data_IF_364387666712
#
_entry.id   IF_364387666712
#
_cell.length_a   1.000
_cell.length_b   1.000
_cell.length_c   1.000
_cell.angle_alpha   90.00
_cell.angle_beta   90.00
_cell.angle_gamma   90.00
#
_symmetry.space_group_name_H-M   'P 1'
#
loop_
_entity.id
_entity.type
_entity.pdbx_description
1 polymer ?
#
# COMPACT_ATOMS: atom_id res chain seq x y z
N UNK A 1 59.13 30.17 -13.53
CA UNK A 1 59.67 29.05 -14.65
C UNK A 1 58.06 28.22 -14.16
N UNK A 2 57.78 28.31 -16.40
CA UNK A 2 57.53 28.38 -16.95
C UNK A 2 57.23 26.23 -16.80
N UNK A 3 56.18 25.50 -17.66
CA UNK A 3 55.51 25.98 -18.93
C UNK A 3 54.09 25.18 -18.98
N UNK A 4 53.18 25.74 -19.25
CA UNK A 4 52.52 25.64 -20.51
C UNK A 4 52.10 24.35 -21.43
N UNK A 5 51.05 23.29 -21.45
CA UNK A 5 49.89 23.88 -22.53
C UNK A 5 49.68 22.38 -23.58
N UNK A 6 48.97 21.96 -24.08
CA UNK A 6 48.51 21.71 -25.52
C UNK A 6 47.26 20.74 -24.91
N UNK A 7 45.87 21.38 -25.29
CA UNK A 7 44.81 20.84 -26.22
C UNK A 7 45.51 20.68 -28.26
N UNK A 8 44.92 20.15 -28.75
CA UNK A 8 43.97 20.41 -29.78
C UNK A 8 42.79 19.32 -30.13
N UNK A 9 41.73 19.76 -30.33
CA UNK A 9 40.54 19.76 -31.67
C UNK A 9 41.05 19.58 -32.65
N UNK A 10 39.76 19.44 -33.43
CA UNK A 10 39.28 19.19 -34.74
C UNK A 10 39.41 17.34 -34.85
N UNK A 11 37.86 16.95 -35.68
CA UNK A 11 37.56 17.29 -36.60
C UNK A 11 36.22 16.83 -37.22
N UNK A 12 35.91 17.36 -37.66
CA UNK A 12 34.29 17.29 -38.64
C UNK A 12 34.53 16.39 -39.59
N UNK A 13 33.04 15.75 -39.98
CA UNK A 13 32.40 15.66 -41.10
C UNK A 13 31.93 13.71 -41.82
N UNK A 14 30.94 13.86 -41.87
CA UNK A 14 30.97 14.00 -43.19
C UNK A 14 29.16 13.24 -44.08
N UNK A 15 28.27 13.76 -44.13
CA UNK A 15 26.91 13.38 -44.23
C UNK A 15 26.70 12.98 -45.84
N UNK A 16 26.43 11.30 -45.78
CA UNK A 16 25.86 10.60 -47.16
C UNK A 16 24.30 10.36 -46.82
N UNK A 17 23.94 11.53 -47.78
CA UNK A 17 22.90 10.92 -48.41
C UNK A 17 23.11 9.43 -49.83
N UNK A 18 22.14 8.50 -49.43
CA UNK A 18 22.51 7.98 -50.90
C UNK A 18 20.92 7.02 -50.71
N UNK A 19 20.13 7.79 -52.23
CA UNK A 19 19.42 7.35 -52.35
C UNK A 19 19.41 6.13 -53.48
N UNK A 20 19.21 4.80 -53.85
CA UNK A 20 18.89 3.60 -54.51
C UNK A 20 17.69 3.53 -54.68
N UNK A 21 17.29 3.76 -55.98
CA UNK A 21 15.79 3.05 -56.29
C UNK A 21 15.57 1.33 -56.43
N UNK A 22 14.40 0.96 -56.78
CA UNK A 22 13.97 -0.45 -57.01
C UNK A 22 14.46 -1.05 -58.67
N UNK A 23 14.32 -2.24 -58.75
CA UNK A 23 12.98 -2.86 -59.70
C UNK A 23 12.71 -3.90 -59.12
N UNK A 24 11.33 -3.51 -59.77
CA UNK A 24 10.21 -4.77 -59.86
C UNK A 24 10.58 -5.75 -60.94
N UNK A 25 10.40 -6.82 -60.74
CA UNK A 25 10.78 -8.12 -61.90
C UNK A 25 9.44 -8.94 -61.46
N UNK A 26 8.31 -8.80 -62.62
CA UNK A 26 7.92 -9.80 -62.69
C UNK A 26 8.06 -10.95 -63.27
N UNK A 27 7.70 -12.39 -62.32
CA UNK A 27 8.26 -13.90 -62.78
C UNK A 27 7.23 -14.57 -62.72
N UNK A 28 5.71 -14.62 -63.19
CA UNK A 28 5.19 -15.94 -63.24
C UNK A 28 6.10 -16.99 -63.86
N UNK A 29 5.76 -18.59 -62.38
CA UNK A 29 5.88 -19.82 -63.28
C UNK A 29 4.93 -20.56 -62.54
N UNK A 30 4.42 -21.44 -63.07
CA UNK A 30 3.31 -22.74 -62.82
C UNK A 30 3.54 -23.55 -62.09
N UNK A 31 2.66 -23.58 -61.20
CA UNK A 31 2.37 -25.19 -61.09
C UNK A 31 3.37 -26.18 -60.55
N UNK A 32 3.24 -26.95 -59.10
CA UNK A 32 3.83 -28.21 -58.76
C UNK A 32 3.19 -29.00 -57.34
N UNK A 33 2.30 -29.35 -57.70
CA UNK A 33 1.55 -30.02 -56.38
C UNK A 33 2.27 -30.91 -55.74
N UNK A 34 2.62 -30.91 -54.52
CA UNK A 34 3.31 -32.33 -53.52
C UNK A 34 2.78 -32.00 -52.02
N UNK A 35 1.28 -32.82 -52.09
CA UNK A 35 1.03 -33.24 -51.06
C UNK A 35 2.22 -33.96 -50.07
N UNK A 36 2.53 -33.06 -49.14
CA UNK A 36 3.35 -33.62 -47.58
C UNK A 36 2.57 -33.32 -46.91
N UNK A 37 2.06 -34.39 -46.23
CA UNK A 37 1.75 -34.32 -44.79
C UNK A 37 2.62 -33.84 -43.67
N UNK A 38 2.17 -32.67 -43.04
CA UNK A 38 3.18 -32.38 -41.86
C UNK A 38 2.09 -31.78 -41.10
N UNK A 39 1.52 -32.74 -40.44
CA UNK A 39 1.20 -32.39 -38.47
C UNK A 39 1.72 -31.14 -38.23
N UNK A 40 1.29 -29.89 -38.58
CA UNK A 40 1.66 -28.43 -38.16
C UNK A 40 0.73 -28.41 -36.78
N UNK A 41 1.47 -28.30 -35.63
CA UNK A 41 0.61 -28.04 -34.22
C UNK A 41 -0.69 -27.06 -34.46
N UNK A 42 -1.41 -27.63 -34.71
CA UNK A 42 -2.64 -26.42 -34.05
C UNK A 42 -2.17 -25.16 -33.23
N UNK A 43 -2.05 -24.12 -33.82
CA UNK A 43 -2.25 -23.21 -33.11
C UNK A 43 -3.42 -22.79 -32.14
N UNK A 44 -3.40 -22.84 -30.86
CA UNK A 44 -4.27 -22.60 -29.71
C UNK A 44 -5.27 -21.90 -30.44
N UNK A 45 -6.53 -22.16 -30.44
CA UNK A 45 -7.91 -21.29 -30.51
C UNK A 45 -7.74 -19.90 -29.80
N UNK A 46 -8.03 -18.70 -30.13
CA UNK A 46 -7.94 -17.84 -29.78
C UNK A 46 -8.94 -17.91 -28.40
N UNK A 47 -8.13 -17.64 -27.56
CA UNK A 47 -8.97 -17.73 -26.16
C UNK A 47 -9.55 -16.60 -26.24
N UNK A 48 -11.40 -17.29 -25.84
CA UNK A 48 -12.44 -16.01 -26.13
C UNK A 48 -12.65 -15.46 -25.03
N UNK A 49 -11.90 -13.66 -25.60
CA UNK A 49 -12.33 -12.05 -24.75
C UNK A 49 -13.01 -12.55 -23.67
N UNK A 50 -12.56 -12.39 -22.48
CA UNK A 50 -12.63 -12.87 -20.81
C UNK A 50 -13.65 -11.53 -20.99
N UNK A 51 -14.56 -12.47 -20.17
CA UNK A 51 -15.76 -11.95 -20.11
C UNK A 51 -15.07 -10.50 -19.15
N UNK A 52 -16.18 -9.13 -19.52
CA UNK A 52 -15.40 -8.07 -18.83
C UNK A 52 -15.60 -8.22 -17.20
N UNK A 53 -15.03 -8.62 -16.74
CA UNK A 53 -15.40 -8.32 -14.92
C UNK A 53 -16.27 -7.26 -15.06
N UNK A 54 -17.38 -7.78 -13.90
CA UNK A 54 -17.89 -6.44 -13.54
C UNK A 54 -17.06 -4.96 -13.13
N UNK A 55 -16.82 -4.05 -13.71
CA UNK A 55 -16.34 -2.65 -12.79
C UNK A 55 -16.98 -2.87 -11.53
N UNK A 56 -16.41 -2.94 -10.59
CA UNK A 56 -16.70 -2.51 -9.13
C UNK A 56 -16.74 -0.52 -8.90
N UNK A 57 -17.83 -0.83 -9.68
CA UNK A 57 -18.44 0.95 -9.54
C UNK A 57 -19.29 1.36 -8.84
N UNK A 58 -19.11 1.10 -7.35
CA UNK A 58 -19.91 1.64 -6.22
C UNK A 58 -19.28 2.95 -5.60
N UNK A 59 -20.30 3.19 -4.59
CA UNK A 59 -19.27 4.65 -3.80
C UNK A 59 -18.41 4.48 -2.93
N UNK A 60 -17.24 4.92 -3.33
CA UNK A 60 -16.30 4.65 -1.85
C UNK A 60 -16.17 4.06 -0.98
N UNK A 61 -16.53 2.28 -1.01
CA UNK A 61 -17.10 1.82 0.59
C UNK A 61 -15.96 1.71 1.30
N UNK A 62 -15.16 2.09 1.35
CA UNK A 62 -13.74 2.85 2.25
C UNK A 62 -14.30 4.26 2.77
N UNK A 63 -14.84 4.94 2.61
CA UNK A 63 -15.56 6.16 3.47
C UNK A 63 -16.54 5.73 4.86
N UNK A 64 -16.70 4.31 4.79
CA UNK A 64 -17.01 4.10 5.70
C UNK A 64 -16.18 3.19 6.90
N UNK A 65 -15.08 3.27 6.20
CA UNK A 65 -13.95 2.41 7.25
C UNK A 65 -13.21 3.79 8.10
N UNK A 66 -12.44 2.82 9.25
CA UNK A 66 -11.69 3.82 9.76
C UNK A 66 -10.94 2.82 10.53
N UNK A 67 -9.09 3.20 10.58
CA UNK A 67 -8.06 1.68 11.37
C UNK A 67 -9.29 1.99 12.92
N UNK A 68 -8.77 0.36 12.99
CA UNK A 68 -9.20 -0.47 14.18
C UNK A 68 -8.40 0.81 15.79
N UNK A 69 -9.17 0.40 16.81
CA UNK A 69 -8.73 0.69 17.86
C UNK A 69 -7.72 0.00 18.30
N UNK A 70 -6.18 0.62 18.22
CA UNK A 70 -5.11 0.02 19.15
C UNK A 70 -4.75 0.08 20.47
N UNK A 71 -3.70 -0.80 20.67
CA UNK A 71 -3.22 -0.56 22.50
C UNK A 71 -3.29 0.94 22.67
N UNK A 72 -4.16 1.31 23.79
CA UNK A 72 -3.50 3.13 24.09
C UNK A 72 -2.29 3.17 24.95
N UNK A 73 -1.66 4.58 24.71
CA UNK A 73 -0.53 4.81 25.17
C UNK A 73 -0.50 4.83 26.80
N UNK A 74 0.74 4.41 27.10
CA UNK A 74 0.09 4.07 29.04
C UNK A 74 1.10 5.51 29.04
N UNK A 75 0.07 6.26 29.97
CA UNK A 75 0.96 7.09 31.22
C UNK A 75 1.31 6.66 32.50
N UNK A 76 1.95 7.67 33.13
CA UNK A 76 2.17 7.24 34.55
C UNK A 76 3.52 7.98 35.46
N UNK A 77 3.92 8.06 36.93
CA UNK A 77 5.35 8.48 37.01
C UNK A 77 6.05 7.56 36.49
N UNK A 78 7.48 8.39 36.21
CA UNK A 78 8.71 7.92 36.07
C UNK A 78 9.25 6.97 37.06
N UNK A 79 9.66 5.51 36.83
CA UNK A 79 10.64 4.77 37.59
C UNK A 79 11.54 4.22 37.18
N UNK A 80 12.64 3.85 38.13
CA UNK A 80 13.94 3.62 37.94
C UNK A 80 14.66 3.08 36.32
N UNK A 81 13.33 2.64 35.52
CA UNK A 81 13.98 1.57 34.24
C UNK A 81 13.18 2.82 33.02
N UNK A 82 12.90 4.63 33.43
CA UNK A 82 12.19 5.14 32.66
C UNK A 82 10.72 5.34 32.69
N UNK A 83 9.91 6.19 31.65
CA UNK A 83 8.50 6.24 31.93
C UNK A 83 7.71 4.99 31.36
N UNK A 84 6.84 4.77 31.80
CA UNK A 84 5.68 3.99 31.12
C UNK A 84 5.31 4.13 29.59
N UNK A 85 5.49 5.59 29.32
CA UNK A 85 4.96 6.13 27.84
C UNK A 85 6.42 5.29 27.05
N UNK A 86 7.43 5.65 27.96
CA UNK A 86 8.86 4.93 27.12
C UNK A 86 9.27 3.95 27.08
N UNK A 87 8.61 2.82 28.48
CA UNK A 87 8.99 1.22 27.81
C UNK A 87 7.47 0.66 27.21
N UNK A 88 6.36 1.54 27.14
CA UNK A 88 5.30 1.03 26.39
C UNK A 88 6.29 1.03 24.56
N UNK A 89 6.68 2.83 23.97
CA UNK A 89 7.06 2.69 23.06
C UNK A 89 8.34 2.02 22.45
N UNK A 90 9.11 1.69 23.75
CA UNK A 90 10.51 0.31 23.32
C UNK A 90 10.08 -0.84 23.47
N UNK A 91 9.07 -1.51 23.32
CA UNK A 91 8.45 -2.31 23.05
C UNK A 91 7.41 -2.83 22.44
N UNK A 92 7.57 -1.81 21.24
CA UNK A 92 6.23 -1.66 20.28
C UNK A 92 7.51 -1.54 19.34
N UNK A 93 7.91 -1.17 19.05
CA UNK A 93 9.76 -0.34 18.45
C UNK A 93 9.57 -1.35 17.50
N UNK A 94 10.07 -2.24 17.95
CA UNK A 94 10.60 -3.60 16.97
C UNK A 94 9.38 -4.44 15.99
N UNK A 95 8.41 -4.82 16.69
CA UNK A 95 7.43 -5.20 16.46
C UNK A 95 6.90 -4.21 15.29
N UNK A 96 6.27 -3.54 15.51
CA UNK A 96 5.97 -2.35 14.26
C UNK A 96 6.69 -1.84 13.39
N UNK A 97 8.14 -2.03 13.67
CA UNK A 97 9.46 -1.16 12.73
C UNK A 97 9.49 0.06 12.56
N UNK A 98 8.83 0.90 14.15
CA UNK A 98 9.07 2.19 14.12
C UNK A 98 10.08 2.58 14.98
N UNK A 99 10.48 3.48 14.50
CA UNK A 99 11.78 4.29 15.43
C UNK A 99 10.53 4.22 17.07
N UNK A 100 11.46 4.32 18.60
CA UNK A 100 11.10 4.28 19.51
C UNK A 100 10.83 6.27 19.69
N UNK A 101 11.53 7.09 19.29
CA UNK A 101 11.39 8.03 19.53
C UNK A 101 9.85 8.46 18.33
N UNK A 102 9.67 8.08 17.04
CA UNK A 102 8.63 8.35 16.41
C UNK A 102 7.43 7.78 17.24
N UNK A 103 7.35 6.27 17.74
CA UNK A 103 5.89 6.14 18.47
C UNK A 103 5.90 7.08 19.94
N UNK A 104 6.82 7.54 20.14
CA UNK A 104 6.48 8.60 21.69
C UNK A 104 6.25 10.19 21.18
N UNK A 105 6.18 10.11 19.67
CA UNK A 105 5.95 11.84 19.06
C UNK A 105 4.13 11.44 19.29
N UNK A 106 3.87 10.09 18.29
CA UNK A 106 2.74 9.63 18.34
C UNK A 106 1.63 9.17 19.16
N UNK A 107 2.12 8.78 20.26
CA UNK A 107 1.59 8.84 21.42
C UNK A 107 1.50 10.03 22.43
N UNK A 108 2.44 10.86 22.09
CA UNK A 108 2.10 12.23 23.14
C UNK A 108 1.07 13.26 21.88
N UNK A 109 0.93 12.88 20.72
CA UNK A 109 0.19 13.53 19.77
C UNK A 109 -1.42 12.95 20.13
N UNK A 110 -1.48 11.72 20.67
CA UNK A 110 -2.67 11.28 21.24
C UNK A 110 -3.22 11.38 22.46
N UNK A 111 -2.45 11.45 23.43
CA UNK A 111 -2.29 11.93 24.45
C UNK A 111 -2.08 13.38 24.85
N UNK A 112 -2.05 14.51 23.66
CA UNK A 112 -2.47 15.79 23.89
C UNK A 112 -4.03 15.96 23.21
N UNK A 113 -4.42 15.64 22.12
CA UNK A 113 -5.78 15.68 21.50
C UNK A 113 -7.01 14.92 22.36
N UNK A 114 -6.40 14.07 23.15
CA UNK A 114 -7.52 13.44 24.55
C UNK A 114 -7.82 14.45 25.16
N UNK A 115 -6.76 15.25 25.71
CA UNK A 115 -6.74 16.01 26.62
C UNK A 115 -7.58 17.41 26.32
N UNK A 116 -7.12 17.59 25.06
CA UNK A 116 -7.60 19.22 24.55
C UNK A 116 -8.63 18.95 23.50
N UNK A 117 -8.87 18.00 23.04
CA UNK A 117 -10.57 17.76 21.99
C UNK A 117 -10.93 16.11 22.39
N UNK A 118 -11.39 15.78 23.55
CA UNK A 118 -11.73 14.67 23.72
C UNK A 118 -12.75 13.97 22.65
N UNK A 119 -13.65 14.40 21.77
CA UNK A 119 -14.85 14.45 21.05
C UNK A 119 -14.19 14.18 19.70
N UNK A 120 -12.71 13.78 19.18
CA UNK A 120 -11.85 13.89 18.18
C UNK A 120 -11.76 12.27 18.52
N UNK A 121 -11.45 11.76 19.38
CA UNK A 121 -11.00 10.06 19.40
C UNK A 121 -9.93 10.08 18.72
N UNK A 122 -8.97 10.76 18.16
CA UNK A 122 -7.37 10.70 17.57
C UNK A 122 -6.78 9.16 18.10
N UNK A 123 -6.24 8.50 17.24
CA UNK A 123 -5.85 7.56 17.77
C UNK A 123 -4.24 7.66 17.45
N UNK A 124 -3.04 7.40 17.85
CA UNK A 124 -1.99 7.43 17.58
C UNK A 124 -1.46 6.59 16.33
N UNK A 125 -2.48 5.06 16.47
CA UNK A 125 -2.00 4.77 14.99
C UNK A 125 -2.01 5.28 13.54
N UNK A 126 -3.37 6.05 13.53
CA UNK A 126 -3.34 7.24 12.51
C UNK A 126 -2.02 8.06 12.45
N UNK A 127 -1.99 8.66 13.34
CA UNK A 127 -0.50 9.14 13.27
C UNK A 127 0.93 8.67 12.94
N UNK A 128 0.93 7.42 13.42
CA UNK A 128 1.96 6.71 12.86
C UNK A 128 1.81 6.28 11.37
N UNK A 129 0.78 5.81 10.73
CA UNK A 129 0.22 5.71 9.14
C UNK A 129 0.55 6.87 8.66
N UNK A 130 0.68 8.34 8.56
CA UNK A 130 1.02 9.26 8.39
C UNK A 130 2.33 9.27 8.25
N UNK A 131 2.78 8.96 9.55
CA UNK A 131 4.63 9.37 9.37
C UNK A 131 4.92 8.36 8.64
N UNK A 132 4.70 7.18 8.41
CA UNK A 132 5.04 5.91 7.36
C UNK A 132 4.44 5.85 5.82
N UNK A 133 3.56 6.68 5.48
CA UNK A 133 3.24 7.25 4.04
C UNK A 133 3.98 8.51 3.59
N UNK A 134 4.45 9.78 4.61
CA UNK A 134 4.89 10.56 4.23
C UNK A 134 6.88 10.13 4.52
N UNK A 135 6.95 9.97 5.42
CA UNK A 135 8.56 9.78 5.90
C UNK A 135 8.99 9.02 5.95
N UNK A 136 8.58 7.77 5.85
CA UNK A 136 8.57 6.19 6.50
C UNK A 136 9.73 6.51 8.24
N UNK A 137 7.79 7.34 9.33
CA UNK A 137 8.86 7.78 9.98
C UNK A 137 10.11 8.34 10.52
N UNK A 138 10.50 9.35 9.58
CA UNK A 138 11.46 10.42 9.59
C UNK A 138 12.90 9.57 9.16
N UNK A 139 12.66 8.26 8.68
CA UNK A 139 14.33 8.08 8.02
C UNK A 139 13.96 8.49 6.38
N UNK A 140 13.49 8.94 6.30
CA UNK A 140 13.25 9.65 4.03
C UNK A 140 13.16 11.39 5.24
N UNK A 141 14.02 11.93 3.98
CA UNK A 141 14.07 13.24 3.69
C UNK A 141 12.73 14.18 4.06
N UNK A 142 12.40 15.07 4.56
CA UNK A 142 10.82 15.71 4.73
C UNK A 142 9.99 16.34 6.46
N UNK A 143 9.30 16.83 6.66
CA UNK A 143 9.18 16.78 7.92
C UNK A 143 8.59 15.32 8.81
N UNK A 144 8.37 15.50 10.16
CA UNK A 144 7.58 13.56 10.31
C UNK A 144 6.82 13.91 10.10
N UNK A 145 5.81 14.84 10.00
CA UNK A 145 4.36 14.45 9.81
C UNK A 145 3.84 15.17 8.56
N UNK A 146 4.82 15.62 7.76
CA UNK A 146 3.99 16.19 6.13
C UNK A 146 3.59 17.58 6.42
N UNK A 147 3.54 17.93 7.61
CA UNK A 147 3.00 19.61 7.54
C UNK A 147 3.82 20.62 6.78
N UNK A 148 2.60 21.55 5.96
CA UNK A 148 2.97 22.69 5.58
C UNK A 148 3.27 23.73 6.53
N UNK A 149 4.15 24.30 6.27
CA UNK A 149 4.53 25.79 6.55
C UNK A 149 2.91 26.46 7.39
N UNK A 150 1.87 26.74 6.43
CA UNK A 150 0.44 27.23 6.80
C UNK A 150 -0.02 26.21 7.90
N UNK A 151 -0.24 25.25 8.00
CA UNK A 151 -0.67 23.78 8.90
C UNK A 151 0.45 24.04 10.56
N UNK A 152 1.68 24.33 9.97
CA UNK A 152 2.50 24.45 11.16
C UNK A 152 2.11 25.93 12.24
N UNK A 153 1.92 26.30 11.45
CA UNK A 153 1.78 28.28 11.94
C UNK A 153 0.61 28.02 12.40
N UNK A 154 -0.04 27.88 11.98
CA UNK A 154 -1.72 27.34 12.71
C UNK A 154 -1.41 26.42 14.04
N UNK A 155 -1.37 25.04 13.97
CA UNK A 155 -1.49 24.16 14.86
C UNK A 155 -0.29 23.76 15.89
N UNK A 156 1.16 24.21 15.56
CA UNK A 156 2.19 23.83 16.35
C UNK A 156 2.65 25.10 17.28
N UNK A 157 1.61 25.63 17.88
CA UNK A 157 2.09 26.55 18.76
C UNK A 157 1.58 26.22 20.07
N UNK A 158 2.35 26.76 21.41
CA UNK A 158 1.42 26.22 22.32
C UNK A 158 1.55 24.83 22.84
N UNK A 159 2.18 24.19 22.70
CA UNK A 159 2.01 22.87 23.12
C UNK A 159 2.37 22.43 24.29
N UNK A 160 1.15 22.07 25.26
CA UNK A 160 1.42 21.67 26.76
C UNK A 160 2.53 21.29 26.91
N UNK A 161 3.62 20.91 27.95
CA UNK A 161 4.97 20.50 28.19
C UNK A 161 6.14 20.55 27.33
N UNK A 162 6.01 21.33 26.17
CA UNK A 162 6.83 21.28 25.57
C UNK A 162 7.30 23.18 25.16
N UNK A 163 8.44 23.27 25.94
CA UNK A 163 8.83 24.33 26.10
C UNK A 163 8.95 25.30 24.39
N UNK A 164 9.62 24.61 23.57
CA UNK A 164 10.61 25.29 22.41
C UNK A 164 9.81 23.77 21.06
N UNK A 165 8.68 24.27 20.64
CA UNK A 165 8.05 23.60 19.91
C UNK A 165 8.61 23.13 18.60
N UNK A 166 9.00 22.53 17.71
CA UNK A 166 9.84 22.79 16.76
C UNK A 166 8.93 21.61 15.67
N UNK A 167 9.40 22.00 13.94
CA UNK A 167 8.40 21.08 12.98
C UNK A 167 9.15 19.63 13.33
N UNK A 168 10.64 20.11 13.50
CA UNK A 168 11.38 18.79 13.27
C UNK A 168 11.32 17.91 14.19
N UNK A 169 10.75 18.31 15.43
CA UNK A 169 10.55 17.59 16.53
C UNK A 169 9.33 16.40 16.23
N UNK A 170 9.42 15.02 16.59
CA UNK A 170 8.40 14.40 16.38
C UNK A 170 7.31 14.18 17.23
N UNK A 171 7.38 14.83 18.20
CA UNK A 171 6.38 14.81 19.44
C UNK A 171 5.56 16.12 18.92
N UNK A 172 6.10 17.19 18.73
CA UNK A 172 5.64 18.42 18.58
C UNK A 172 4.77 18.58 17.36
N UNK A 173 5.07 17.98 16.51
CA UNK A 173 4.77 17.55 14.93
C UNK A 173 3.79 16.74 15.10
N UNK A 174 3.75 15.46 15.64
CA UNK A 174 2.52 14.53 15.71
C UNK A 174 1.48 15.41 16.59
N UNK A 175 1.42 16.17 17.82
CA UNK A 175 0.55 17.45 18.32
C UNK A 175 -0.62 18.55 17.17
N UNK A 176 0.81 18.98 16.29
CA UNK A 176 0.33 19.89 15.70
C UNK A 176 -0.16 19.30 14.36
N UNK A 177 0.11 17.93 13.80
CA UNK A 177 -0.56 17.41 12.78
C UNK A 177 -2.31 16.55 13.55
N UNK A 178 -2.28 16.07 14.94
CA UNK A 178 -3.42 15.71 15.58
C UNK A 178 -4.73 17.10 15.81
N UNK A 179 -4.19 18.13 16.02
CA UNK A 179 -5.16 19.28 15.65
C UNK A 179 -5.15 19.68 14.37
N UNK A 180 -4.66 19.32 13.71
CA UNK A 180 -4.89 19.26 12.01
C UNK A 180 -6.03 18.90 11.72
N UNK A 181 -5.85 17.44 11.91
CA UNK A 181 -6.93 16.14 11.67
C UNK A 181 -8.18 16.34 12.75
N UNK A 182 -7.84 16.82 13.36
CA UNK A 182 -9.20 16.67 14.15
C UNK A 182 -10.11 18.31 14.31
N UNK A 183 -9.58 19.29 13.56
CA UNK A 183 -9.70 20.44 13.06
C UNK A 183 -11.25 20.54 12.16
N UNK A 184 -12.84 20.54 12.30
CA UNK A 184 -13.26 20.21 11.48
C UNK A 184 -14.46 18.86 11.27
N UNK A 185 -13.27 17.94 11.61
CA UNK A 185 -13.66 16.42 11.36
C UNK A 185 -14.51 15.93 12.42
N UNK A 186 -14.63 16.03 13.45
CA UNK A 186 -15.69 15.35 14.51
C UNK A 186 -15.31 13.95 14.85
N UNK A 187 -15.75 12.99 15.11
CA UNK A 187 -15.36 11.83 16.00
C UNK A 187 -14.59 10.83 14.94
N UNK A 188 -12.90 10.78 15.02
CA UNK A 188 -12.33 9.85 13.92
C UNK A 188 -12.22 8.12 14.23
N UNK A 189 -13.10 8.05 14.91
CA UNK A 189 -13.89 6.15 14.99
C UNK A 189 -14.50 6.16 14.05
N UNK A 190 -15.18 6.54 13.62
CA UNK A 190 -16.00 6.93 12.32
C UNK A 190 -15.45 7.32 11.66
N UNK A 191 -15.86 6.45 9.87
CA UNK A 191 -15.09 5.77 8.95
C UNK A 191 -15.34 7.65 8.12
N UNK A 192 -16.45 7.98 7.85
CA UNK A 192 -16.55 9.38 7.45
C UNK A 192 -16.21 10.65 8.15
N UNK A 193 -15.92 10.62 9.59
CA UNK A 193 -15.10 11.70 10.41
C UNK A 193 -13.47 11.02 9.53
N UNK A 194 -12.93 10.31 9.90
CA UNK A 194 -11.93 10.16 9.44
C UNK A 194 -11.74 10.04 7.88
N UNK A 195 -12.05 9.89 7.01
CA UNK A 195 -11.82 10.19 5.81
C UNK A 195 -11.92 11.86 5.67
N UNK A 196 -12.86 12.79 6.09
CA UNK A 196 -13.11 14.08 6.10
C UNK A 196 -11.43 14.58 6.78
N UNK A 197 -11.07 14.27 8.24
CA UNK A 197 -9.97 14.34 8.48
C UNK A 197 -8.44 14.28 7.61
N UNK A 198 -8.69 13.56 6.70
CA UNK A 198 -7.43 13.03 5.91
C UNK A 198 -7.87 13.49 5.02
N UNK A 199 -8.85 14.15 4.58
CA UNK A 199 -8.74 15.20 3.33
C UNK A 199 -8.49 16.22 3.28
N UNK A 200 -8.77 17.11 4.65
CA UNK A 200 -7.95 18.34 5.20
C UNK A 200 -6.96 18.52 5.57
N UNK A 201 -6.24 17.15 6.02
CA UNK A 201 -5.21 17.33 6.33
C UNK A 201 -3.80 17.13 5.16
N UNK A 202 -4.28 16.33 4.08
CA UNK A 202 -3.68 16.40 2.83
C UNK A 202 -4.24 16.37 1.77
N UNK A 203 -4.50 17.72 0.21
CA UNK A 203 -4.87 17.52 -0.26
C UNK A 203 -4.20 17.79 -1.58
N UNK A 204 -4.44 17.76 -3.07
CA UNK A 204 -4.01 17.75 -4.07
C UNK A 204 -3.32 16.35 -4.69
N UNK A 205 -2.65 16.10 -5.59
CA UNK A 205 -2.27 14.79 -6.57
C UNK A 205 -1.98 13.66 -6.02
N UNK A 206 -2.57 13.07 -6.01
CA UNK A 206 -2.01 11.76 -5.16
C UNK A 206 -2.98 11.06 -3.76
N UNK A 207 -3.67 12.13 -3.24
CA UNK A 207 -4.11 12.17 -1.84
C UNK A 207 -5.00 10.80 -1.88
N UNK A 208 -5.18 10.71 -2.69
CA UNK A 208 -6.07 8.89 -2.48
C UNK A 208 -5.38 7.89 -1.69
N UNK A 209 -3.95 7.97 -2.92
CA UNK A 209 -2.96 6.68 -2.35
C UNK A 209 -2.80 6.85 -1.34
N UNK A 210 -2.48 8.24 -1.21
CA UNK A 210 -1.86 8.87 0.46
C UNK A 210 -2.83 8.62 1.52
N UNK A 211 -4.20 8.75 1.64
CA UNK A 211 -5.05 8.12 2.60
C UNK A 211 -5.56 6.44 2.77
N UNK A 212 -5.32 6.05 1.78
CA UNK A 212 -5.57 4.55 1.71
C UNK A 212 -3.96 4.34 2.04
N UNK A 213 -2.69 4.53 1.93
CA UNK A 213 -1.44 4.38 2.53
C UNK A 213 -1.68 4.10 4.09
N UNK A 214 -2.16 5.08 4.39
CA UNK A 214 -2.13 5.88 5.93
C UNK A 214 -3.48 4.95 6.63
N UNK A 215 -4.73 4.44 6.23
CA UNK A 215 -5.64 3.35 6.61
C UNK A 215 -4.67 1.98 6.77
N UNK A 216 -3.98 1.36 5.47
CA UNK A 216 -3.16 0.11 5.44
C UNK A 216 -2.31 0.24 6.66
N UNK A 217 -1.71 1.21 6.84
CA UNK A 217 -0.46 1.02 8.11
C UNK A 217 -1.33 1.28 9.16
N UNK A 218 -2.17 2.49 9.51
CA UNK A 218 -2.72 2.00 10.90
C UNK A 218 -3.43 1.35 10.94
N UNK A 219 -4.31 -0.06 10.06
CA UNK A 219 -4.59 -0.91 10.58
C UNK A 219 -4.34 -1.87 10.59
N UNK A 220 -2.52 -1.87 10.58
CA UNK A 220 -1.89 -3.15 10.47
C UNK A 220 -1.35 -2.54 11.89
N UNK A 221 -0.58 -1.05 12.21
CA UNK A 221 -0.03 -1.14 13.58
C UNK A 221 -0.87 -1.09 14.61
N UNK A 222 -2.96 -0.92 14.64
CA UNK A 222 -3.35 -1.47 15.70
C UNK A 222 -3.45 -2.52 15.67
N UNK A 223 -3.63 -3.91 14.44
CA UNK A 223 -3.53 -5.37 14.78
C UNK A 223 -2.16 -5.88 15.58
N UNK A 224 -0.90 -4.98 14.93
CA UNK A 224 0.25 -5.70 16.29
C UNK A 224 0.28 -5.07 17.16
N UNK A 225 -0.66 -3.38 17.76
CA UNK A 225 -0.47 -3.13 18.96
C UNK A 225 -0.94 -4.02 19.92
N UNK A 226 -2.38 -4.99 19.42
CA UNK A 226 -2.67 -5.74 20.69
C UNK A 226 -2.57 -6.99 20.43
N UNK A 227 -1.38 -7.76 19.50
CA UNK A 227 -1.05 -8.58 19.22
C UNK A 227 0.68 -8.67 18.97
N UNK A 228 1.80 -8.15 19.11
CA UNK A 228 2.90 -7.55 18.59
C UNK A 228 3.91 -8.93 18.48
N UNK A 229 3.42 -10.38 18.88
CA UNK A 229 4.00 -11.69 18.36
C UNK A 229 3.61 -11.95 17.14
N UNK A 230 2.77 -11.41 16.82
CA UNK A 230 2.57 -12.01 15.03
C UNK A 230 3.22 -11.10 14.52
N UNK A 231 4.01 -9.97 14.80
CA UNK A 231 4.93 -9.15 13.94
C UNK A 231 6.24 -10.36 12.96
N UNK A 232 6.52 -10.83 13.49
CA UNK A 232 7.66 -12.07 12.62
C UNK A 232 6.75 -13.32 11.51
N UNK A 233 5.26 -13.05 11.99
CA UNK A 233 4.44 -13.69 10.76
C UNK A 233 4.55 -14.33 9.33
N UNK A 234 4.65 -14.73 8.66
CA UNK A 234 4.67 -15.10 7.08
C UNK A 234 3.52 -13.84 6.61
N UNK A 235 2.19 -14.02 7.15
CA UNK A 235 1.11 -13.02 6.94
C UNK A 235 1.78 -11.55 7.18
N UNK A 236 2.31 -11.52 8.34
CA UNK A 236 2.74 -9.82 8.90
C UNK A 236 3.53 -9.31 7.31
N UNK A 237 4.81 -10.10 7.37
CA UNK A 237 5.48 -9.69 6.30
C UNK A 237 5.16 -9.69 4.67
N UNK A 238 3.84 -10.69 4.47
CA UNK A 238 3.34 -10.67 3.05
C UNK A 238 2.13 -9.28 3.32
N UNK A 239 1.55 -9.06 3.91
CA UNK A 239 0.84 -7.76 4.14
C UNK A 239 1.66 -6.63 3.82
N UNK A 240 2.96 -6.18 4.63
CA UNK A 240 4.01 -5.23 4.30
C UNK A 240 4.20 -5.16 2.90
N UNK A 241 4.76 -6.44 2.67
CA UNK A 241 4.85 -6.44 1.33
C UNK A 241 3.92 -5.97 0.25
N UNK A 242 2.31 -6.47 0.16
CA UNK A 242 1.45 -5.73 -0.24
C UNK A 242 0.80 -4.24 0.13
N UNK A 243 1.32 -3.79 1.25
CA UNK A 243 1.24 -2.32 1.25
C UNK A 243 2.07 -1.55 0.67
N UNK A 244 3.04 -2.63 0.57
CA UNK A 244 4.09 -1.25 -0.38
C UNK A 244 3.54 -1.12 -1.89
N UNK A 245 2.82 -2.28 -2.49
CA UNK A 245 2.14 -2.09 -3.57
C UNK A 245 1.35 -1.54 -4.09
N UNK A 246 0.96 -0.64 -3.29
CA UNK A 246 -0.47 0.25 -3.02
C UNK A 246 -0.19 1.54 -4.26
N UNK A 247 -0.50 1.83 -5.16
CA UNK A 247 -0.60 2.59 -6.55
C UNK A 247 -0.05 2.35 -7.43
N UNK A 248 0.64 0.80 -7.58
CA UNK A 248 1.09 0.07 -8.74
C UNK A 248 -0.20 -0.19 -9.69
N UNK A 249 -0.45 -0.11 -10.73
CA UNK A 249 -1.40 -0.57 -11.88
C UNK A 249 -1.97 -1.60 -11.89
N UNK A 250 -2.85 -2.64 -11.94
CA UNK A 250 -3.24 -3.65 -12.27
C UNK A 250 -2.69 -3.86 -13.94
N UNK A 251 -1.95 -5.16 -13.84
CA UNK A 251 -1.62 -5.62 -14.63
C UNK A 251 -2.28 -7.58 -15.58
N UNK A 252 -3.13 -7.44 -15.99
CA UNK A 252 -3.35 -9.19 -16.72
C UNK A 252 -2.17 -9.76 -16.51
N UNK A 253 -2.31 -10.76 -15.84
CA UNK A 253 -0.72 -12.19 -15.88
C UNK A 253 0.49 -11.39 -15.18
N UNK A 254 0.16 -10.09 -14.33
CA UNK A 254 1.62 -9.28 -13.71
C UNK A 254 1.53 -10.53 -12.55
N UNK A 255 3.03 -10.04 -12.31
CA UNK A 255 3.57 -10.40 -10.71
C UNK A 255 4.33 -9.48 -10.32
N UNK A 256 4.19 -8.46 -10.72
CA UNK A 256 4.75 -6.78 -10.76
C UNK A 256 6.45 -6.73 -10.86
N UNK A 257 6.99 -5.34 -10.52
CA UNK A 257 7.91 -5.18 -11.14
C UNK A 257 8.97 -6.44 -11.14
N UNK A 258 9.63 -6.64 -9.87
CA UNK A 258 10.58 -8.12 -9.49
C UNK A 258 10.54 -9.28 -10.17
N UNK A 259 9.59 -9.56 -11.01
CA UNK A 259 9.11 -10.02 -12.14
C UNK A 259 8.50 -9.97 -13.45
N UNK A 260 9.26 -8.62 -13.69
CA UNK A 260 9.38 -8.10 -14.61
C UNK A 260 8.44 -7.02 -15.29
N UNK A 261 6.99 -7.63 -14.49
CA UNK A 261 5.69 -6.70 -14.88
C UNK A 261 6.01 -5.11 -14.14
N UNK A 262 4.79 -4.55 -15.47
CA UNK A 262 4.63 -2.71 -14.48
C UNK A 262 3.86 -3.15 -13.24
N UNK A 263 2.86 -4.00 -12.75
CA UNK A 263 2.43 -4.30 -11.84
C UNK A 263 1.71 -5.43 -11.84
N UNK A 264 0.69 -5.97 -10.97
CA UNK A 264 0.03 -6.78 -10.74
C UNK A 264 -1.86 -7.15 -11.13
N UNK A 265 -1.90 -8.61 -11.46
CA UNK A 265 -3.15 -9.35 -11.38
C UNK A 265 -3.44 -9.45 -9.48
N UNK A 266 -4.80 -10.05 -9.57
CA UNK A 266 -5.12 -9.93 -8.12
C UNK A 266 -4.52 -10.94 -7.93
N UNK A 267 -4.00 -12.27 -7.99
CA UNK A 267 -3.64 -13.41 -7.93
C UNK A 267 -1.79 -13.35 -7.94
N UNK A 268 -1.64 -12.49 -8.88
CA UNK A 268 -0.08 -12.11 -8.73
C UNK A 268 0.62 -11.18 -7.81
N UNK A 269 -0.09 -10.18 -7.08
CA UNK A 269 -0.15 -10.10 -5.67
C UNK A 269 0.17 -11.24 -4.75
N UNK A 270 -1.17 -11.24 -4.53
CA UNK A 270 -1.27 -12.58 -3.12
C UNK A 270 0.18 -13.19 -3.01
N UNK A 271 0.43 -13.76 -4.36
CA UNK A 271 1.58 -14.39 -4.75
C UNK A 271 3.17 -14.02 -4.25
N UNK A 272 3.15 -12.80 -4.97
CA UNK A 272 4.24 -12.24 -4.68
C UNK A 272 4.39 -11.54 -3.26
N UNK A 273 3.32 -11.16 -2.56
CA UNK A 273 3.07 -10.87 -1.09
C UNK A 273 3.57 -12.05 -0.23
N UNK A 274 3.36 -13.17 -0.43
CA UNK A 274 3.61 -14.69 0.27
C UNK A 274 4.91 -14.93 0.19
N UNK A 275 5.41 -14.71 -1.53
CA UNK A 275 7.00 -15.25 -1.95
C UNK A 275 7.52 -14.41 -0.96
N UNK A 276 7.73 -13.12 -1.01
CA UNK A 276 8.63 -12.26 0.05
C UNK A 276 8.24 -13.03 1.47
N UNK A 277 7.64 -13.33 1.88
CA UNK A 277 7.51 -13.90 3.00
C UNK A 277 7.89 -15.30 3.22
N UNK A 278 8.43 -16.04 1.94
CA UNK A 278 8.90 -17.51 2.16
C UNK A 278 7.86 -18.64 1.99
N UNK A 279 6.80 -18.33 1.24
CA UNK A 279 5.57 -19.14 1.53
C UNK A 279 5.29 -18.70 0.05
N UNK A 280 5.33 -20.25 -0.75
CA UNK A 280 4.87 -20.33 -2.42
C UNK A 280 3.07 -20.66 -2.21
N UNK A 281 2.26 -19.63 -3.11
CA UNK A 281 1.20 -19.51 -3.72
C UNK A 281 0.80 -20.33 -5.32
N UNK A 282 0.13 -21.10 -5.22
CA UNK A 282 -0.17 -20.95 -6.78
C UNK A 282 -0.51 -19.57 -7.62
N UNK A 283 -0.78 -19.73 -9.12
CA UNK A 283 -0.68 -18.33 -9.84
C UNK A 283 -1.70 -18.15 -9.62
N UNK A 284 -2.92 -18.79 -10.03
CA UNK A 284 -4.15 -18.42 -9.66
C UNK A 284 -5.10 -18.20 -8.59
N UNK A 285 -6.13 -17.07 -8.85
CA UNK A 285 -7.18 -17.33 -7.78
C UNK A 285 -7.59 -18.54 -7.52
N UNK A 286 -8.30 -19.51 -8.80
CA UNK A 286 -9.10 -20.38 -7.98
C UNK A 286 -8.22 -21.12 -7.85
N UNK A 287 -6.66 -21.58 -8.02
CA UNK A 287 -6.23 -22.29 -7.47
C UNK A 287 -5.46 -21.85 -6.04
N UNK A 288 -5.20 -21.70 -6.09
CA UNK A 288 -5.04 -20.06 -4.70
C UNK A 288 -6.14 -21.00 -3.56
N UNK A 289 -7.04 -20.71 -4.19
CA UNK A 289 -8.36 -21.23 -3.42
C UNK A 289 -8.62 -22.58 -2.88
N UNK A 290 -8.30 -23.58 -3.86
CA UNK A 290 -8.47 -25.14 -4.27
C UNK A 290 -7.35 -25.17 -2.48
N UNK A 291 -6.10 -24.70 -3.09
CA UNK A 291 -4.83 -25.57 -2.18
C UNK A 291 -4.68 -24.81 -0.67
N UNK A 292 -5.67 -24.02 -0.41
CA UNK A 292 -5.40 -23.33 1.42
C UNK A 292 -6.97 -24.10 1.88
N UNK A 293 -6.35 -24.02 3.56
CA UNK A 293 -7.40 -24.44 4.12
C UNK A 293 -8.39 -23.60 4.60
N UNK A 294 -9.36 -23.31 4.75
CA UNK A 294 -10.87 -22.54 4.57
C UNK A 294 -10.71 -22.34 6.33
N UNK A 295 -10.93 -20.81 6.08
CA UNK A 295 -11.23 -19.71 7.50
C UNK A 295 -12.32 -19.46 7.56
N UNK A 296 -13.45 -19.38 8.38
CA UNK A 296 -14.69 -18.84 8.93
C UNK A 296 -14.67 -16.81 8.94
N UNK A 297 -13.21 -16.88 9.89
CA UNK A 297 -13.51 -15.67 10.38
C UNK A 297 -11.76 -15.18 9.86
N UNK A 298 -11.80 -14.74 8.84
CA UNK A 298 -10.35 -14.54 8.51
C UNK A 298 -9.46 -13.07 9.21
N UNK A 299 -8.48 -13.57 9.46
CA UNK A 299 -7.34 -13.06 10.23
C UNK A 299 -6.53 -11.98 9.18
N UNK A 300 -5.10 -11.25 9.83
CA UNK A 300 -4.44 -10.53 8.97
C UNK A 300 -3.63 -11.57 8.11
N UNK A 301 -3.66 -11.32 6.81
CA UNK A 301 -2.60 -11.91 5.82
C UNK A 301 -4.47 -12.98 5.09
N UNK A 302 -4.72 -13.54 5.68
CA UNK A 302 -5.77 -14.70 5.56
C UNK A 302 -5.97 -13.67 3.66
N UNK A 303 -6.42 -14.55 2.85
CA UNK A 303 -6.69 -14.67 1.43
C UNK A 303 -8.54 -14.73 1.24
N UNK A 304 -8.87 -13.70 0.63
CA UNK A 304 -10.42 -13.88 0.22
C UNK A 304 -10.70 -13.85 -0.94
N UNK A 305 -11.78 -14.50 -1.64
CA UNK A 305 -12.00 -15.35 -2.54
C UNK A 305 -13.21 -14.61 -2.89
N UNK A 306 -13.41 -14.60 -4.57
CA UNK A 306 -15.06 -14.13 -5.07
C UNK A 306 -14.81 -14.89 -6.15
N UNK A 307 -16.43 -15.53 -6.22
CA UNK A 307 -16.98 -15.81 -7.61
C UNK A 307 -17.46 -17.44 -7.14
N UNK A 308 -17.74 -18.33 -7.83
CA UNK A 308 -18.20 -19.82 -7.72
C UNK A 308 -17.58 -20.62 -7.00
N UNK A 309 -17.56 -21.27 -6.26
CA UNK A 309 -16.55 -22.00 -5.94
C UNK A 309 -16.78 -23.54 -6.33
N UNK A 310 -17.65 -23.25 -6.85
CA UNK A 310 -18.40 -24.68 -7.58
C UNK A 310 -17.71 -24.89 -9.23
N UNK A 311 -17.51 -24.00 -9.62
CA UNK A 311 -17.01 -23.33 -11.15
C UNK A 311 -15.89 -22.92 -11.14
N UNK A 312 -15.68 -21.59 -10.60
CA UNK A 312 -14.59 -20.84 -11.05
C UNK A 312 -14.35 -19.68 -10.03
N UNK A 313 -12.93 -19.44 -9.27
CA UNK A 313 -12.73 -18.32 -8.32
C UNK A 313 -11.82 -17.52 -9.63
N UNK A 314 -12.94 -16.04 -9.48
CA UNK A 314 -12.69 -14.75 -10.78
C UNK A 314 -11.04 -14.06 -9.60
N UNK A 315 -11.44 -14.04 -8.53
CA UNK A 315 -10.37 -12.61 -7.50
C UNK A 315 -10.12 -13.24 -6.47
N UNK A 316 -9.05 -12.78 -5.59
CA UNK A 316 -8.48 -12.49 -4.81
C UNK A 316 -8.04 -11.49 -3.69
N UNK A 317 -8.35 -11.29 -2.28
CA UNK A 317 -7.33 -10.10 -2.22
C UNK A 317 -6.84 -10.78 -0.87
N UNK A 318 -5.29 -9.75 -0.49
CA UNK A 318 -5.46 -9.47 0.68
C UNK A 318 -6.13 -9.56 1.98
N UNK A 319 -6.43 -9.77 3.08
CA UNK A 319 -7.29 -9.40 4.08
C UNK A 319 -6.27 -8.75 4.86
N UNK A 320 -6.75 -7.73 5.55
CA UNK A 320 -5.77 -6.77 6.42
C UNK A 320 -6.29 -6.12 7.71
N UNK A 321 -7.56 -6.77 8.47
CA UNK A 321 -8.30 -6.83 8.75
C UNK A 321 -9.29 -5.76 9.15
N UNK A 322 -10.35 -5.82 9.81
CA UNK A 322 -11.41 -4.75 10.25
C UNK A 322 -12.47 -4.63 8.80
N UNK A 323 -12.37 -5.97 8.20
CA UNK A 323 -13.35 -6.04 6.94
C UNK A 323 -12.94 -5.46 5.95
N UNK A 324 -11.64 -5.03 5.59
CA UNK A 324 -10.42 -4.54 4.36
C UNK A 324 -9.26 -5.59 4.09
N UNK A 325 -9.91 -5.75 2.71
CA UNK A 325 -8.56 -6.02 1.77
C UNK A 325 -7.52 -5.35 0.65
N UNK A 326 -6.28 -5.85 0.60
CA UNK A 326 -5.47 -5.43 -0.53
C UNK A 326 -5.50 -6.16 -1.45
N UNK A 327 -5.71 -5.93 -2.90
CA UNK A 327 -6.10 -6.18 -3.81
C UNK A 327 -5.87 -5.54 -5.25
N UNK A 328 -5.40 -5.89 -6.32
CA UNK A 328 -5.48 -5.69 -7.62
C UNK A 328 -6.48 -5.61 -8.38
N UNK A 329 -7.51 -4.82 -8.41
CA UNK A 329 -8.81 -5.55 -8.98
C UNK A 329 -9.58 -5.75 -10.43
N UNK A 330 -8.79 -4.69 -11.15
CA UNK A 330 -9.48 -4.80 -12.37
C UNK A 330 -8.32 -3.85 -13.37
N UNK A 331 -8.09 -3.78 -14.66
CA UNK A 331 -7.97 -2.85 -15.61
C UNK A 331 -8.57 -1.51 -15.54
N UNK A 332 -6.76 -0.37 -15.94
CA UNK A 332 -7.36 0.50 -15.60
C UNK A 332 -7.33 1.34 -13.74
N UNK A 333 -7.03 0.32 -13.12
CA UNK A 333 -7.14 0.70 -11.72
C UNK A 333 -5.91 0.39 -11.00
N UNK A 334 -5.82 0.87 -10.06
CA UNK A 334 -4.46 0.03 -9.41
C UNK A 334 -4.59 -0.94 -8.46
N UNK A 335 -3.72 -1.49 -7.25
CA UNK A 335 -3.13 -1.70 -6.33
C UNK A 335 -3.80 -0.73 -5.29
N UNK A 336 -4.90 -1.48 -4.24
CA UNK A 336 -5.79 -0.52 -3.75
C UNK A 336 -6.81 -1.42 -2.39
N UNK A 337 -7.45 -0.53 -1.40
CA UNK A 337 -7.77 -1.12 -0.42
C UNK A 337 -9.22 -1.12 -0.43
N UNK A 338 -9.67 -2.26 -0.78
CA UNK A 338 -11.33 -2.18 -0.50
C UNK A 338 -11.87 -3.12 1.01
N UNK A 339 -13.15 -2.78 1.14
CA UNK A 339 -14.05 -3.81 2.17
C UNK A 339 -14.03 -4.89 1.43
N UNK A 340 -14.05 -6.17 1.96
CA UNK A 340 -14.15 -7.59 1.78
C UNK A 340 -15.80 -7.87 1.12
N UNK A 341 -16.31 -6.66 1.82
CA UNK A 341 -18.51 -7.39 1.83
C UNK A 341 -18.91 -5.83 1.23
N UNK A 342 -19.24 -6.50 0.02
CA UNK A 342 -20.06 -5.18 -0.41
C UNK A 342 -21.13 -5.68 -1.39
N UNK A 343 -22.65 -5.11 -0.65
CA UNK A 343 -24.06 -5.48 -1.13
C UNK A 343 -23.91 -6.13 -2.86
N UNK A 344 -24.32 -7.47 -2.77
CA UNK A 344 -24.63 -8.36 -4.17
C UNK A 344 -23.09 -8.65 -4.53
N UNK A 345 -22.23 -9.03 -3.70
CA UNK A 345 -20.73 -9.10 -4.10
C UNK A 345 -21.12 -10.94 -3.96
N UNK A 346 -20.14 -11.75 -5.06
CA UNK A 346 -19.50 -12.78 -4.79
C UNK A 346 -19.14 -13.63 -4.16
N UNK A 347 -18.53 -13.40 -2.78
CA UNK A 347 -17.99 -13.66 -1.64
C UNK A 347 -18.00 -15.35 -1.70
N UNK A 348 -16.51 -15.94 -2.20
CA UNK A 348 -16.57 -17.47 -1.82
C UNK A 348 -16.18 -17.69 -0.58
N UNK A 349 -15.52 -17.13 0.10
CA UNK A 349 -14.92 -17.61 1.44
C UNK A 349 -13.71 -17.09 1.77
N UNK A 350 -12.96 -17.73 2.81
CA UNK A 350 -11.44 -16.98 2.79
C UNK A 350 -10.25 -17.93 2.98
N UNK A 351 -9.35 -18.19 3.21
CA UNK A 351 -8.34 -19.10 3.31
C UNK A 351 -6.69 -19.19 3.83
N UNK A 352 -6.62 -19.71 4.87
CA UNK A 352 -4.93 -19.30 5.62
C UNK A 352 -3.79 -20.09 4.73
N UNK A 353 -2.75 -18.97 4.55
CA UNK A 353 -1.44 -19.55 3.55
C UNK A 353 -0.83 -20.36 3.95
N UNK A 354 -0.33 -19.83 5.96
CA UNK A 354 0.72 -20.18 6.64
C UNK A 354 0.64 -19.37 8.31
#
# INVERSE_FOLDING_TARGET
>A
MSAEAANPSWGRGVLYRGLVALPLVAGLVTAGWIVADRDEPSAPAPVAAAATEPAVSGPSVLEASAPLRAQEPVQGAASSGGSPLQQWADSLAGPLDIPATALLGYANGELALRAEDPGCHLSWVTLAGIGEAGTDHGRREGTPMGLTTAQWKKYGTKISGITKPALTDPSSSAVAAGRALCAGAGNLTAGNGWWKAMAGYHSGSGMELFRQRVLGYAQLYATLSLDKDKAATPAVRATRFALGQLGLPYVWGGNGPDAGAAGFDCSGLTKASYESAGVSLPRTADSQFRSLPPVTEPQLGDLVFYGNPAVHIHHVGLYVGNGLMINAPTEGQAVQIHTVHIPGDDYAGAGHPA
#
